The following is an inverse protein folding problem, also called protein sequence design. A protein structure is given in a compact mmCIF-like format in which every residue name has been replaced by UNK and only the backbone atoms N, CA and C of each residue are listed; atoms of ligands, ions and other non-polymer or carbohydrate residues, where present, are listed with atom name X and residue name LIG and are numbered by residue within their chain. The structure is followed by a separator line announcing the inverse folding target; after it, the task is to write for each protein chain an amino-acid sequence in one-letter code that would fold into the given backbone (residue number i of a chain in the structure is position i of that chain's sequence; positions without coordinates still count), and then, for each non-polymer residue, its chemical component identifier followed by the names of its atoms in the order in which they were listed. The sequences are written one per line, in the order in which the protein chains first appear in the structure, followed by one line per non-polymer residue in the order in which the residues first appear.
data_IF_851541887593
#
_entry.id   IF_851541887593
#
_cell.length_a   1.000
_cell.length_b   1.000
_cell.length_c   1.000
_cell.angle_alpha   90.00
_cell.angle_beta   90.00
_cell.angle_gamma   90.00
#
_symmetry.space_group_name_H-M   'P 1'
#
loop_
_entity.id
_entity.type
_entity.pdbx_description
1 polymer ?
#
# COMPACT_ATOMS: atom_id res chain seq x y z
N UNK A 1 -18.18 30.26 1.06
CA UNK A 1 -18.24 28.16 0.11
C UNK A 1 -17.55 28.10 1.44
N UNK A 2 -17.85 27.38 2.62
CA UNK A 2 -16.93 27.15 3.65
C UNK A 2 -16.31 25.54 3.94
N UNK A 3 -18.09 24.87 3.44
CA UNK A 3 -18.15 23.38 3.67
C UNK A 3 -17.95 22.27 2.94
N UNK A 4 -17.27 22.36 2.06
CA UNK A 4 -16.95 20.96 1.33
C UNK A 4 -17.94 20.12 1.04
N UNK A 5 -19.49 20.59 1.44
CA UNK A 5 -20.31 19.16 1.20
C UNK A 5 -20.97 19.88 0.55
N UNK A 6 -20.49 19.52 -0.71
CA UNK A 6 -20.39 19.55 -2.51
C UNK A 6 -21.37 18.49 -2.63
N UNK A 7 -21.06 16.98 -2.41
CA UNK A 7 -22.38 16.19 -2.27
C UNK A 7 -23.93 16.49 -1.94
N UNK A 8 -23.57 16.86 -0.46
CA UNK A 8 -24.91 17.46 -0.16
C UNK A 8 -25.96 18.43 -0.47
N UNK A 9 -25.17 19.21 -1.15
CA UNK A 9 -25.44 20.13 -2.13
C UNK A 9 -25.99 19.66 -3.51
N UNK A 10 -25.04 18.93 -4.14
CA UNK A 10 -25.68 18.53 -5.09
C UNK A 10 -26.72 17.54 -5.42
N UNK A 11 -27.08 16.83 -4.08
CA UNK A 11 -27.99 15.93 -3.82
C UNK A 11 -29.15 17.03 -3.32
N UNK A 12 -29.29 17.46 -2.75
CA UNK A 12 -30.34 18.90 -2.27
C UNK A 12 -30.72 19.07 -3.89
N UNK A 13 -29.81 19.81 -5.04
CA UNK A 13 -30.26 19.99 -6.46
C UNK A 13 -30.99 19.18 -7.39
N UNK A 14 -30.14 17.85 -7.12
CA UNK A 14 -31.18 16.67 -7.87
C UNK A 14 -32.08 16.31 -7.49
N UNK A 15 -32.40 16.32 -6.34
CA UNK A 15 -33.88 16.35 -5.70
C UNK A 15 -34.97 17.52 -5.68
N UNK A 16 -34.75 18.88 -5.85
CA UNK A 16 -35.38 19.72 -6.26
C UNK A 16 -35.44 20.08 -7.82
N UNK A 17 -34.83 19.35 -8.81
CA UNK A 17 -35.01 19.07 -9.90
C UNK A 17 -36.00 18.06 -10.60
N UNK A 18 -36.22 16.79 -9.56
CA UNK A 18 -36.75 15.66 -10.02
C UNK A 18 -38.04 16.01 -9.22
N UNK A 19 -38.43 16.72 -7.98
CA UNK A 19 -39.35 16.80 -7.22
C UNK A 19 -40.64 18.01 -8.08
N UNK A 20 -39.44 19.10 -8.87
CA UNK A 20 -39.94 20.36 -9.41
C UNK A 20 -40.26 20.16 -10.94
N UNK A 21 -39.21 19.53 -11.19
CA UNK A 21 -39.29 19.85 -12.77
C UNK A 21 -40.13 19.64 -13.59
N UNK A 22 -41.44 18.94 -13.39
CA UNK A 22 -42.63 19.50 -14.19
C UNK A 22 -43.39 20.76 -14.05
N UNK A 23 -42.96 21.84 -12.57
CA UNK A 23 -43.21 23.07 -12.28
C UNK A 23 -42.14 24.00 -12.44
N UNK A 24 -40.99 23.64 -12.32
CA UNK A 24 -39.83 24.46 -13.45
C UNK A 24 -40.01 24.61 -14.43
N UNK A 25 -40.58 24.40 -15.74
CA UNK A 25 -41.64 25.26 -16.99
C UNK A 25 -42.03 26.23 -16.83
N UNK A 26 -42.77 26.04 -15.56
CA UNK A 26 -44.25 26.82 -15.66
C UNK A 26 -44.18 28.46 -15.50
N UNK A 27 -42.56 28.88 -14.44
CA UNK A 27 -42.57 30.04 -13.99
C UNK A 27 -41.53 30.59 -14.54
N UNK A 28 -41.34 32.16 -14.89
CA UNK A 28 -39.63 32.61 -15.31
C UNK A 28 -38.58 32.51 -14.05
N UNK A 29 -39.32 32.88 -13.24
CA UNK A 29 -38.61 32.34 -11.79
C UNK A 29 -37.98 31.28 -11.79
N UNK A 30 -38.45 29.87 -12.03
CA UNK A 30 -37.68 28.58 -11.88
C UNK A 30 -36.94 28.73 -13.14
N UNK A 31 -37.04 28.56 -14.22
CA UNK A 31 -36.26 28.57 -15.55
C UNK A 31 -35.02 29.90 -14.92
N UNK A 32 -35.10 31.07 -14.59
CA UNK A 32 -33.43 31.84 -13.90
C UNK A 32 -32.91 30.94 -12.76
N UNK A 33 -33.30 30.17 -12.08
CA UNK A 33 -33.41 29.23 -11.06
C UNK A 33 -32.11 28.48 -11.70
N UNK A 34 -33.13 27.81 -12.72
CA UNK A 34 -31.93 26.15 -13.49
C UNK A 34 -30.90 26.63 -14.03
N UNK A 35 -31.15 27.93 -14.62
CA UNK A 35 -29.94 28.86 -15.05
C UNK A 35 -28.40 29.18 -14.48
N UNK A 36 -28.89 29.50 -13.07
CA UNK A 36 -27.99 29.54 -11.88
C UNK A 36 -27.60 28.76 -11.43
N UNK A 37 -28.35 27.31 -11.73
CA UNK A 37 -27.80 25.82 -11.46
C UNK A 37 -26.51 26.07 -12.32
N UNK A 38 -26.30 25.99 -13.30
CA UNK A 38 -25.51 25.46 -14.41
C UNK A 38 -23.95 26.10 -13.86
N UNK A 39 -23.69 27.00 -13.58
CA UNK A 39 -22.60 27.61 -13.04
C UNK A 39 -21.66 27.06 -11.46
N UNK A 40 -23.34 26.72 -10.88
CA UNK A 40 -22.82 26.42 -9.70
C UNK A 40 -22.22 24.73 -9.81
N UNK A 41 -23.24 23.90 -10.83
CA UNK A 41 -22.17 22.36 -11.41
C UNK A 41 -21.05 22.64 -11.71
N UNK A 42 -20.96 23.69 -12.44
CA UNK A 42 -19.33 23.89 -13.13
C UNK A 42 -18.35 24.03 -11.96
N UNK A 43 -18.68 24.91 -11.25
CA UNK A 43 -17.58 25.30 -9.99
C UNK A 43 -17.27 23.94 -9.33
N UNK A 44 -17.89 23.62 -8.87
CA UNK A 44 -18.19 22.22 -7.99
C UNK A 44 -17.63 20.72 -8.84
N UNK A 45 -17.47 20.75 -10.05
CA UNK A 45 -17.28 19.84 -10.98
C UNK A 45 -15.33 20.73 -11.34
N UNK A 46 -14.98 21.97 -11.66
CA UNK A 46 -14.02 22.49 -11.40
C UNK A 46 -13.30 21.73 -10.14
N UNK A 47 -13.93 22.41 -8.62
CA UNK A 47 -13.68 21.98 -7.24
C UNK A 47 -13.11 20.69 -7.38
N UNK A 48 -13.65 19.73 -7.76
CA UNK A 48 -13.80 18.32 -7.41
C UNK A 48 -12.35 17.87 -8.58
N UNK A 49 -12.45 18.09 -9.68
CA UNK A 49 -10.80 18.00 -9.56
C UNK A 49 -9.86 18.58 -9.55
N UNK A 50 -9.71 19.60 -9.15
CA UNK A 50 -8.32 20.18 -8.40
C UNK A 50 -8.42 19.39 -6.58
N UNK A 51 -9.62 19.13 -5.95
CA UNK A 51 -9.39 18.34 -5.01
C UNK A 51 -8.52 16.81 -5.26
N UNK A 52 -8.92 16.19 -6.22
CA UNK A 52 -8.45 14.62 -7.07
C UNK A 52 -6.67 15.21 -7.22
N UNK A 53 -6.49 16.44 -8.08
CA UNK A 53 -5.85 16.54 -8.44
C UNK A 53 -4.72 16.40 -7.20
N UNK A 54 -4.88 17.46 -6.18
CA UNK A 54 -4.60 17.84 -5.28
C UNK A 54 -3.56 16.24 -4.00
N UNK A 55 -4.86 15.51 -3.89
CA UNK A 55 -4.77 13.87 -3.32
C UNK A 55 -3.88 13.11 -4.56
N UNK A 56 -4.26 13.30 -5.63
CA UNK A 56 -2.94 11.99 -6.35
C UNK A 56 -1.66 13.08 -6.37
N UNK A 57 -1.13 14.44 -6.06
CA UNK A 57 0.18 14.60 -5.90
C UNK A 57 0.32 14.68 -4.58
N UNK A 58 -0.27 14.58 -3.28
CA UNK A 58 0.30 14.02 -2.28
C UNK A 58 0.38 12.56 -1.93
N UNK A 59 -0.57 11.85 -2.74
CA UNK A 59 0.18 10.19 -2.51
C UNK A 59 1.21 9.84 -3.20
N UNK A 60 1.54 10.47 -4.14
CA UNK A 60 2.97 10.74 -4.96
C UNK A 60 4.26 10.89 -4.25
N UNK A 61 3.81 12.31 -3.47
CA UNK A 61 4.86 12.47 -2.21
C UNK A 61 5.40 10.75 -1.30
N UNK A 62 4.23 10.12 -1.15
CA UNK A 62 4.39 9.02 0.11
C UNK A 62 5.15 7.68 -0.35
N UNK A 63 5.07 7.47 -1.99
CA UNK A 63 4.97 5.87 -2.26
C UNK A 63 5.91 5.43 -2.04
N UNK A 64 7.09 5.95 -2.23
CA UNK A 64 8.42 5.31 -1.71
C UNK A 64 8.17 4.77 -0.10
N UNK A 65 7.62 5.45 0.19
CA UNK A 65 7.47 5.41 2.19
C UNK A 65 6.84 3.74 2.26
N UNK A 66 5.42 3.77 1.36
CA UNK A 66 4.37 3.00 1.38
C UNK A 66 4.74 1.57 0.88
N UNK A 67 6.16 1.55 -0.09
CA UNK A 67 6.73 0.35 -0.74
C UNK A 67 7.48 0.13 0.10
N UNK A 68 8.42 0.88 1.13
CA UNK A 68 9.40 0.26 2.52
C UNK A 68 8.94 -0.20 3.41
N UNK A 69 7.35 0.35 3.64
CA UNK A 69 6.80 -0.51 4.92
C UNK A 69 5.98 -1.87 4.18
N UNK A 70 5.51 -1.82 3.15
CA UNK A 70 5.32 -2.76 2.40
C UNK A 70 6.20 -4.51 2.67
N UNK A 71 7.19 -3.79 1.87
CA UNK A 71 8.11 -4.78 1.74
C UNK A 71 8.52 -5.37 2.89
N UNK A 72 8.65 -4.12 3.71
CA UNK A 72 9.22 -4.75 5.19
C UNK A 72 8.67 -5.35 5.66
N UNK A 73 6.81 -5.24 5.94
CA UNK A 73 6.22 -6.52 6.41
C UNK A 73 6.05 -7.59 5.74
N UNK A 74 6.31 -7.76 4.33
CA UNK A 74 6.50 -9.26 3.49
C UNK A 74 7.93 -9.59 4.43
N UNK A 75 8.81 -9.07 4.38
CA UNK A 75 10.20 -9.57 4.82
C UNK A 75 10.04 -10.45 6.11
N UNK A 76 9.86 -9.60 7.10
CA UNK A 76 9.14 -10.23 8.56
C UNK A 76 8.57 -11.33 8.18
N UNK A 77 7.54 -11.43 7.45
CA UNK A 77 6.42 -12.72 6.90
C UNK A 77 7.21 -13.56 6.55
N UNK A 78 8.20 -13.54 5.78
CA UNK A 78 8.99 -14.73 5.09
C UNK A 78 10.28 -14.99 5.65
N UNK A 79 10.79 -14.58 7.01
CA UNK A 79 11.61 -14.56 7.42
C UNK A 79 12.68 -13.90 7.50
N UNK A 80 13.13 -13.39 6.14
CA UNK A 80 14.00 -12.76 5.25
C UNK A 80 15.00 -11.43 6.37
N UNK A 81 13.82 -10.97 7.01
CA UNK A 81 14.01 -9.94 8.22
C UNK A 81 14.26 -10.64 9.44
N UNK A 82 15.17 -10.68 10.73
CA UNK A 82 14.91 -10.90 11.69
C UNK A 82 15.12 -9.67 12.44
N UNK A 83 13.98 -8.92 13.14
CA UNK A 83 14.11 -7.78 14.15
C UNK A 83 15.52 -8.03 15.21
N UNK A 84 16.42 -6.95 14.64
CA UNK A 84 17.58 -6.99 15.71
C UNK A 84 17.30 -7.13 17.52
N UNK A 85 17.01 -8.32 17.86
CA UNK A 85 16.20 -8.50 19.43
C UNK A 85 17.23 -7.36 20.26
N UNK A 86 16.92 -6.52 21.01
CA UNK A 86 17.72 -5.78 22.03
C UNK A 86 18.25 -6.83 22.83
N UNK A 87 19.61 -6.30 22.25
CA UNK A 87 20.74 -7.07 23.67
C UNK A 87 20.15 -6.22 25.03
N UNK A 88 19.68 -7.18 25.65
CA UNK A 88 18.76 -6.62 26.87
C UNK A 88 20.10 -7.72 27.82
N UNK A 89 21.54 -6.91 27.83
CA UNK A 89 22.24 -7.25 28.78
C UNK A 89 21.94 -6.69 30.09
N UNK A 90 21.97 -7.08 30.81
CA UNK A 90 21.75 -6.45 32.68
C UNK A 90 21.05 -5.65 32.83
N UNK A 91 19.91 -6.25 33.66
CA UNK A 91 19.02 -5.55 34.89
C UNK A 91 19.08 -6.45 35.79
N UNK A 92 20.26 -6.78 36.39
CA UNK A 92 20.19 -7.16 37.91
C UNK A 92 18.88 -6.43 38.76
N UNK A 93 17.94 -7.05 39.08
CA UNK A 93 16.96 -6.83 39.84
C UNK A 93 16.95 -7.84 40.88
N UNK A 94 17.71 -7.52 42.03
CA UNK A 94 17.55 -7.77 43.90
C UNK A 94 17.30 -6.28 44.77
N UNK A 95 16.25 -6.80 45.31
CA UNK A 95 15.79 -6.18 46.21
C UNK A 95 14.61 -7.26 46.35
N UNK A 96 15.08 -7.10 48.02
CA UNK A 96 14.38 -8.29 49.23
C UNK A 96 13.61 -9.44 48.55
N UNK A 97 14.42 -10.17 49.93
CA UNK A 97 13.64 -11.49 50.14
C UNK A 97 14.12 -11.56 51.63
N UNK A 98 13.30 -11.43 52.72
CA UNK A 98 12.58 -11.17 53.78
C UNK A 98 12.57 -13.03 54.14
N UNK A 99 13.77 -13.51 55.46
CA UNK A 99 13.56 -14.88 55.48
C UNK A 99 11.93 -15.53 55.91
N UNK A 100 12.00 -16.90 55.12
CA UNK A 100 11.11 -17.68 56.12
C UNK A 100 11.32 -19.23 55.31
N UNK A 101 11.79 -20.27 56.76
CA UNK A 101 12.23 -21.20 56.46
C UNK A 101 11.23 -22.50 56.24
N UNK A 102 11.85 -23.17 54.80
CA UNK A 102 11.42 -24.64 54.97
C UNK A 102 12.62 -25.90 54.37
N UNK A 103 13.08 -26.72 55.45
CA UNK A 103 13.72 -27.34 55.15
C UNK A 103 13.15 -28.52 54.58
N UNK A 104 14.33 -29.39 53.75
CA UNK A 104 14.04 -30.48 53.12
C UNK A 104 14.45 -32.04 53.80
N UNK A 105 13.99 -32.76 54.10
CA UNK A 105 14.59 -34.47 54.41
C UNK A 105 15.18 -35.34 53.19
N UNK A 106 16.35 -35.91 53.72
CA UNK A 106 16.84 -36.86 52.42
C UNK A 106 16.24 -37.92 51.64
N UNK A 107 14.90 -38.32 52.11
CA UNK A 107 14.14 -39.17 51.43
C UNK A 107 12.85 -38.40 50.49
N UNK A 108 12.83 -37.44 50.35
CA UNK A 108 12.57 -36.59 49.43
C UNK A 108 10.75 -36.69 49.08
N UNK A 109 10.22 -36.56 50.22
CA UNK A 109 8.36 -36.32 50.51
C UNK A 109 8.19 -35.41 51.54
N UNK A 110 7.51 -34.22 50.58
CA UNK A 110 6.50 -32.89 51.55
C UNK A 110 5.20 -33.53 51.80
N UNK A 111 4.18 -33.81 52.60
CA UNK A 111 3.15 -33.91 52.50
C UNK A 111 2.06 -32.65 53.19
N UNK A 112 1.14 -32.43 52.15
CA UNK A 112 -0.18 -31.59 51.91
C UNK A 112 -0.44 -30.47 53.17
N UNK A 113 -0.71 -29.23 52.84
CA UNK A 113 -2.41 -29.11 52.24
C UNK A 113 -3.15 -28.43 51.25
N UNK A 114 -3.77 -28.41 50.80
CA UNK A 114 -4.96 -28.08 49.98
C UNK A 114 -6.00 -27.36 50.51
N UNK A 115 -7.17 -26.70 50.19
CA UNK A 115 -8.08 -26.73 49.89
C UNK A 115 -8.47 -25.63 48.62
N UNK A 116 -9.19 -26.03 47.50
CA UNK A 116 -9.84 -25.73 46.91
C UNK A 116 -10.42 -24.20 46.34
N UNK A 117 -10.51 -23.75 45.43
CA UNK A 117 -11.82 -22.83 45.03
C UNK A 117 -11.16 -22.32 43.46
N UNK A 118 -11.62 -22.82 42.55
CA UNK A 118 -12.47 -22.18 41.00
C UNK A 118 -11.66 -21.56 40.03
N UNK A 119 -11.32 -22.36 39.36
CA UNK A 119 -11.38 -21.99 38.19
C UNK A 119 -11.38 -20.26 37.44
N UNK A 120 -9.60 -19.89 36.83
CA UNK A 120 -9.87 -18.72 36.02
C UNK A 120 -9.60 -19.45 34.70
N UNK A 121 -10.00 -19.20 33.65
CA UNK A 121 -10.13 -19.08 32.54
C UNK A 121 -8.89 -19.10 31.97
N UNK A 122 -8.32 -20.24 30.57
CA UNK A 122 -7.50 -20.10 29.72
C UNK A 122 -7.11 -18.93 28.76
N UNK A 123 -6.70 -17.42 29.27
CA UNK A 123 -6.74 -16.48 28.19
C UNK A 123 -5.46 -17.09 27.55
N UNK A 124 -5.39 -17.27 26.52
CA UNK A 124 -5.05 -17.35 24.77
C UNK A 124 -4.35 -16.13 25.00
N UNK A 125 -3.40 -15.51 25.22
CA UNK A 125 -2.46 -14.52 25.10
C UNK A 125 -2.33 -14.86 23.36
N UNK A 126 -3.40 -13.97 22.85
CA UNK A 126 -2.87 -13.57 21.16
C UNK A 126 -2.13 -12.66 21.04
N UNK A 127 -0.65 -13.36 20.44
CA UNK A 127 -0.17 -12.44 19.81
C UNK A 127 -0.63 -11.19 18.91
N UNK A 128 -1.20 -10.06 19.72
CA UNK A 128 -1.15 -8.95 18.65
C UNK A 128 -0.06 -8.13 18.89
N UNK A 129 0.65 -8.98 17.71
CA UNK A 129 1.85 -7.79 16.84
C UNK A 129 0.77 -6.76 16.95
N UNK A 130 1.70 -5.83 17.44
CA UNK A 130 1.06 -4.03 16.72
C UNK A 130 1.57 -3.75 15.57
N UNK A 131 0.43 -4.37 15.22
CA UNK A 131 0.23 -3.83 13.64
C UNK A 131 0.71 -2.37 12.91
N UNK A 132 1.68 -1.88 12.97
CA UNK A 132 2.60 -1.09 13.38
C UNK A 132 2.05 -0.39 11.56
N UNK A 133 1.14 0.78 12.13
CA UNK A 133 -0.03 1.48 11.08
C UNK A 133 0.57 1.22 9.73
N UNK A 134 0.66 0.81 8.68
CA UNK A 134 0.72 0.76 7.79
C UNK A 134 1.11 2.20 6.94
N UNK A 135 1.70 2.63 6.39
CA UNK A 135 1.89 4.29 5.73
C UNK A 135 0.49 4.30 4.84
N UNK A 136 -0.25 3.18 4.26
CA UNK A 136 -1.34 3.22 3.61
C UNK A 136 -2.62 3.71 5.08
N UNK A 137 -2.82 3.37 6.08
CA UNK A 137 -3.60 4.05 6.86
C UNK A 137 -3.36 5.72 7.28
N UNK A 138 -2.45 6.01 6.97
CA UNK A 138 -2.25 7.36 7.22
C UNK A 138 -2.81 8.45 5.70
N UNK A 139 -3.48 7.60 4.67
CA UNK A 139 -3.91 8.01 3.37
C UNK A 139 -5.07 8.66 3.72
N UNK A 140 -5.89 10.03 3.59
CA UNK A 140 -6.60 10.10 3.17
C UNK A 140 -7.41 9.69 2.02
N UNK A 141 -8.13 8.84 1.57
CA UNK A 141 -9.06 8.45 0.55
C UNK A 141 -9.86 9.35 0.52
N UNK A 142 -10.54 10.16 1.47
CA UNK A 142 -11.92 10.70 0.78
C UNK A 142 -11.57 11.72 0.17
N UNK A 143 -11.25 12.15 -0.70
CA UNK A 143 -11.22 12.97 -1.78
C UNK A 143 -11.40 12.33 -3.02
N UNK A 144 -11.21 10.72 -2.75
CA UNK A 144 -11.13 10.28 -4.36
C UNK A 144 -12.94 9.71 -4.18
N UNK A 145 -13.69 9.06 -3.00
CA UNK A 145 -15.08 8.49 -2.53
C UNK A 145 -15.35 9.92 -3.03
N UNK A 146 -15.52 11.33 -2.93
CA UNK A 146 -15.79 12.74 -2.46
C UNK A 146 -16.31 13.20 -4.23
N UNK A 147 -14.96 12.35 -4.96
CA UNK A 147 -15.21 12.69 -6.58
C UNK A 147 -16.17 11.72 -7.01
N UNK A 148 -16.14 10.19 -7.12
CA UNK A 148 -16.99 9.34 -7.51
C UNK A 148 -18.34 9.35 -6.99
N UNK A 149 -18.51 9.90 -5.91
CA UNK A 149 -19.63 10.40 -5.72
C UNK A 149 -19.99 11.84 -6.40
N UNK A 150 -19.71 12.66 -6.58
CA UNK A 150 -20.27 14.24 -7.10
C UNK A 150 -20.05 13.92 -8.46
N UNK A 151 -19.31 13.22 -9.59
CA UNK A 151 -19.60 12.73 -10.58
C UNK A 151 -20.70 12.13 -11.33
N UNK A 152 -20.85 11.14 -10.25
CA UNK A 152 -22.30 9.71 -10.50
C UNK A 152 -23.54 10.87 -10.42
N UNK A 153 -23.70 12.16 -9.57
CA UNK A 153 -24.98 13.07 -9.34
C UNK A 153 -24.70 13.61 -10.34
N UNK A 154 -23.56 14.17 -11.02
CA UNK A 154 -23.22 14.84 -12.41
C UNK A 154 -23.96 14.27 -13.54
N UNK A 155 -23.70 12.71 -13.49
CA UNK A 155 -23.93 12.20 -14.69
C UNK A 155 -22.82 12.11 -15.47
N UNK A 156 -21.59 12.43 -15.35
CA UNK A 156 -20.06 12.42 -15.84
C UNK A 156 -19.27 11.61 -15.28
N UNK A 157 -19.89 10.21 -14.95
CA UNK A 157 -19.02 9.22 -14.35
C UNK A 157 -17.78 8.66 -15.68
N UNK A 158 -18.44 8.59 -16.60
CA UNK A 158 -17.13 7.83 -17.44
C UNK A 158 -15.90 8.54 -17.75
N UNK A 159 -16.37 10.13 -17.88
CA UNK A 159 -15.15 11.27 -18.14
C UNK A 159 -14.43 11.25 -16.92
N UNK A 160 -14.96 11.09 -15.69
CA UNK A 160 -14.01 11.25 -14.68
C UNK A 160 -13.09 9.91 -14.56
N UNK A 161 -13.82 8.73 -14.90
CA UNK A 161 -12.90 7.61 -14.85
C UNK A 161 -11.92 7.48 -15.96
N UNK A 162 -11.88 7.97 -16.91
CA UNK A 162 -10.61 8.11 -17.68
C UNK A 162 -9.67 8.87 -17.21
N UNK A 163 -10.47 10.39 -17.19
CA UNK A 163 -9.35 11.03 -16.84
C UNK A 163 -8.33 10.42 -15.49
N UNK A 164 -9.21 9.98 -14.47
CA UNK A 164 -8.42 9.18 -13.28
C UNK A 164 -7.23 8.39 -13.87
N UNK A 165 -7.82 7.28 -14.67
CA UNK A 165 -7.22 6.39 -15.53
C UNK A 165 -6.14 7.00 -16.24
N UNK A 166 -6.18 8.36 -17.07
CA UNK A 166 -4.90 9.17 -17.54
C UNK A 166 -3.94 9.71 -16.71
N UNK A 167 -4.41 10.29 -15.79
CA UNK A 167 -3.28 10.65 -14.86
C UNK A 167 -2.22 9.88 -13.87
N UNK A 168 -3.59 8.57 -13.40
CA UNK A 168 -2.61 7.60 -12.86
C UNK A 168 -1.90 6.75 -13.76
N UNK A 169 -1.88 7.06 -15.19
CA UNK A 169 -1.32 6.15 -16.10
C UNK A 169 0.36 6.71 -16.27
N UNK A 170 0.20 7.90 -16.50
CA UNK A 170 1.25 8.99 -16.85
C UNK A 170 2.59 9.02 -15.46
N UNK A 171 1.48 8.94 -14.47
CA UNK A 171 1.98 8.59 -12.97
C UNK A 171 2.78 7.38 -12.86
N UNK A 172 2.19 6.27 -13.46
CA UNK A 172 3.03 5.02 -13.49
C UNK A 172 4.11 5.11 -14.50
N UNK A 173 4.25 5.21 -15.44
CA UNK A 173 4.72 5.70 -16.53
C UNK A 173 5.89 6.84 -15.86
N UNK A 174 5.82 8.09 -14.88
CA UNK A 174 7.19 7.94 -14.64
C UNK A 174 7.69 7.30 -13.04
N UNK A 175 7.21 6.45 -12.50
CA UNK A 175 7.28 6.13 -11.52
C UNK A 175 8.07 4.48 -11.93
N UNK A 176 7.71 4.14 -13.04
CA UNK A 176 8.22 3.11 -13.76
C UNK A 176 9.57 3.21 -14.42
N UNK A 177 10.08 4.86 -14.65
CA UNK A 177 10.62 4.95 -15.45
C UNK A 177 12.34 4.97 -14.45
N UNK A 178 13.48 4.28 -14.58
CA UNK A 178 14.55 4.79 -13.75
C UNK A 178 15.51 5.41 -13.62
N UNK A 179 15.77 6.07 -12.45
CA UNK A 179 16.78 6.56 -12.04
C UNK A 179 18.22 6.33 -12.80
N UNK A 180 19.06 7.74 -13.53
CA UNK A 180 19.98 7.64 -14.11
C UNK A 180 21.17 6.92 -13.29
N UNK A 181 21.13 7.00 -12.16
CA UNK A 181 22.08 7.26 -11.03
C UNK A 181 21.35 5.50 -10.56
N UNK A 182 20.95 4.58 -11.11
CA UNK A 182 20.49 3.03 -10.73
C UNK A 182 21.31 2.60 -10.41
N UNK A 183 23.02 2.32 -11.33
CA UNK A 183 24.10 1.64 -11.12
C UNK A 183 25.09 1.85 -10.00
N UNK A 184 24.71 3.06 -9.48
CA UNK A 184 26.08 3.53 -8.05
C UNK A 184 25.71 2.74 -7.40
N UNK A 185 24.70 2.41 -6.60
CA UNK A 185 24.12 1.80 -5.96
C UNK A 185 23.14 0.78 -5.86
N UNK A 186 23.14 -0.52 -4.70
CA UNK A 186 22.03 -1.39 -4.71
C UNK A 186 21.09 -0.87 -3.68
N UNK A 187 21.29 0.16 -2.90
CA UNK A 187 20.46 1.30 -2.60
C UNK A 187 19.08 2.38 -3.44
N UNK A 188 19.81 2.46 -4.49
CA UNK A 188 18.96 3.19 -5.46
C UNK A 188 18.38 2.13 -6.24
N UNK A 189 18.50 0.88 -6.19
CA UNK A 189 17.13 -0.07 -6.79
C UNK A 189 16.44 -0.86 -5.81
N UNK A 190 16.86 -0.72 -4.72
CA UNK A 190 15.73 -0.35 -3.56
C UNK A 190 14.79 0.63 -3.58
N UNK A 191 15.19 1.93 -3.24
CA UNK A 191 14.48 3.08 -3.64
C UNK A 191 13.50 3.17 -4.76
N UNK A 192 13.95 2.65 -5.55
CA UNK A 192 13.24 2.49 -7.17
C UNK A 192 12.45 1.50 -7.47
N UNK A 193 12.51 0.26 -6.73
CA UNK A 193 11.46 -1.05 -6.20
C UNK A 193 10.18 -0.24 -5.47
N UNK A 194 11.14 0.35 -4.50
CA UNK A 194 10.16 0.76 -3.51
C UNK A 194 9.36 1.96 -3.67
N UNK A 195 9.66 2.59 -4.71
CA UNK A 195 8.63 3.27 -5.19
C UNK A 195 7.54 2.94 -6.28
N UNK A 196 8.01 2.04 -6.96
CA UNK A 196 6.68 0.80 -7.38
C UNK A 196 5.90 0.23 -6.81
N UNK A 197 6.56 -0.42 -5.59
CA UNK A 197 5.43 -0.93 -4.24
C UNK A 197 4.36 0.08 -4.18
N UNK A 198 5.12 0.94 -3.59
CA UNK A 198 4.04 1.75 -2.97
C UNK A 198 2.96 2.47 -4.04
N UNK A 199 3.46 2.67 -5.48
CA UNK A 199 2.75 3.16 -6.10
C UNK A 199 1.20 1.96 -6.44
N UNK A 200 1.46 0.67 -6.91
CA UNK A 200 0.67 -0.28 -6.63
C UNK A 200 -0.34 -0.73 -5.45
N UNK A 201 0.74 -0.80 -4.35
CA UNK A 201 -0.16 -0.81 -3.29
C UNK A 201 -1.08 -0.03 -2.71
N UNK A 202 -0.88 1.15 -3.38
CA UNK A 202 -2.34 2.27 -3.48
C UNK A 202 -3.15 2.13 -4.11
N UNK A 203 -2.95 1.58 -5.91
CA UNK A 203 -4.10 0.81 -7.05
C UNK A 203 -5.17 -0.09 -6.34
N UNK A 204 -4.09 -1.03 -4.91
CA UNK A 204 -4.89 -1.77 -4.96
C UNK A 204 -5.80 -1.50 -3.84
N UNK A 205 -5.37 -0.98 -3.23
CA UNK A 205 -6.57 -0.29 -1.74
C UNK A 205 -7.18 0.57 -2.51
N UNK A 206 -7.17 1.53 -3.99
CA UNK A 206 -8.19 1.97 -4.44
C UNK A 206 -9.60 0.58 -5.14
N UNK A 207 -9.14 0.14 -6.14
CA UNK A 207 -8.95 -1.22 -6.74
C UNK A 207 -10.37 -1.76 -5.37
N UNK A 208 -9.97 -1.98 -4.38
CA UNK A 208 -11.01 -3.09 -3.02
C UNK A 208 -11.67 -1.51 -2.53
N UNK A 209 -12.16 -0.41 -2.41
CA UNK A 209 -12.78 0.41 -2.15
C UNK A 209 -13.07 1.12 -3.26
N UNK A 210 -13.14 1.31 -4.61
CA UNK A 210 -13.82 1.81 -5.97
C UNK A 210 -13.54 1.21 -6.93
N UNK A 211 -14.40 -0.24 -7.01
CA UNK A 211 -13.90 -0.87 -7.97
C UNK A 211 -14.25 -1.08 -9.50
N UNK A 212 -15.70 0.48 -9.53
CA UNK A 212 -16.09 1.30 -10.69
C UNK A 212 -14.39 1.92 -11.16
N UNK A 213 -13.61 2.50 -10.49
CA UNK A 213 -12.50 3.06 -10.99
C UNK A 213 -11.39 2.57 -11.22
N UNK A 214 -11.31 1.65 -10.59
CA UNK A 214 -9.83 0.78 -11.25
C UNK A 214 -10.22 -0.70 -10.91
N UNK A 215 -10.48 -0.93 -12.22
CA UNK A 215 -10.64 -2.60 -12.52
C UNK A 215 -9.39 -3.39 -11.90
N UNK A 216 -9.24 -4.85 -12.09
CA UNK A 216 -8.55 -5.65 -12.12
C UNK A 216 -7.74 -5.67 -13.51
N UNK A 217 -8.67 -5.77 -14.41
CA UNK A 217 -8.03 -5.81 -16.10
C UNK A 217 -7.20 -4.52 -16.09
N UNK A 218 -7.40 -2.89 -15.59
CA UNK A 218 -6.50 -2.16 -15.91
C UNK A 218 -5.79 -1.89 -15.18
N UNK A 219 -5.75 -2.49 -14.22
CA UNK A 219 -4.48 -2.36 -12.67
C UNK A 219 -3.54 -3.52 -13.54
N UNK A 220 -4.09 -5.08 -14.01
CA UNK A 220 -2.65 -6.11 -14.21
C UNK A 220 -2.25 -5.48 -15.61
N UNK A 221 -2.71 -4.83 -16.54
CA UNK A 221 -2.28 -4.22 -17.61
C UNK A 221 -1.21 -2.96 -17.43
N UNK A 222 -1.49 -2.29 -16.18
CA UNK A 222 -0.87 -1.28 -15.93
C UNK A 222 0.69 -1.80 -15.10
N UNK A 223 0.34 -2.81 -14.39
CA UNK A 223 1.12 -3.41 -13.64
C UNK A 223 2.39 -4.31 -14.92
N UNK A 224 1.63 -4.94 -15.82
CA UNK A 224 2.34 -5.96 -17.09
C UNK A 224 3.33 -4.79 -18.05
N UNK A 225 2.98 -3.63 -17.85
CA UNK A 225 4.07 -2.51 -18.35
C UNK A 225 4.64 -1.88 -17.67
N UNK A 226 5.01 -2.06 -16.19
CA UNK A 226 5.70 -1.94 -15.26
C UNK A 226 7.02 -3.07 -14.84
N UNK A 227 6.38 -4.24 -14.91
CA UNK A 227 6.77 -5.93 -15.00
C UNK A 227 7.50 -5.96 -16.00
N UNK A 228 7.42 -5.56 -17.25
CA UNK A 228 8.60 -5.55 -18.59
C UNK A 228 9.50 -4.35 -17.99
N UNK A 229 9.22 -3.26 -17.84
CA UNK A 229 10.48 -2.28 -17.62
C UNK A 229 11.40 -2.69 -16.60
N UNK A 230 10.89 -3.38 -15.50
CA UNK A 230 11.38 -3.21 -14.06
C UNK A 230 12.45 -5.03 -14.68
N UNK A 231 12.09 -5.73 -15.20
CA UNK A 231 12.97 -6.73 -16.09
C UNK A 231 13.51 -6.54 -17.05
N UNK A 232 13.66 -5.52 -18.00
CA UNK A 232 14.60 -5.30 -18.83
C UNK A 232 15.78 -4.04 -18.07
N UNK A 233 15.08 -3.29 -17.05
CA UNK A 233 15.96 -2.60 -16.49
C UNK A 233 17.62 -3.30 -16.32
N UNK A 234 16.87 -4.19 -14.89
CA UNK A 234 17.09 -4.95 -14.26
C UNK A 234 18.20 -6.01 -14.66
N UNK A 235 17.71 -6.93 -15.72
CA UNK A 235 18.86 -7.36 -16.74
C UNK A 235 19.91 -6.59 -17.50
N UNK A 236 19.45 -5.57 -17.88
CA UNK A 236 20.31 -4.09 -18.09
C UNK A 236 21.71 -4.17 -17.47
N UNK A 237 20.64 -3.89 -15.95
CA UNK A 237 22.36 -3.62 -14.94
C UNK A 237 23.16 -4.78 -14.17
N UNK A 238 21.97 -5.53 -14.16
CA UNK A 238 22.45 -6.49 -13.29
C UNK A 238 23.15 -7.85 -14.16
N UNK A 239 22.95 -8.04 -15.49
CA UNK A 239 22.90 -9.40 -16.31
C UNK A 239 24.26 -9.98 -16.50
N UNK A 240 24.79 -8.63 -16.43
CA UNK A 240 27.15 -8.57 -17.06
C UNK A 240 27.50 -8.24 -15.85
N UNK A 241 26.56 -8.58 -14.27
CA UNK A 241 27.27 -7.80 -12.60
C UNK A 241 28.50 -9.08 -12.70
N UNK A 242 29.72 -9.17 -12.61
CA UNK A 242 30.46 -10.06 -12.48
C UNK A 242 31.04 -10.17 -10.78
N UNK A 243 30.59 -9.18 -10.16
CA UNK A 243 30.60 -9.03 -8.63
C UNK A 243 29.37 -9.96 -7.94
N UNK A 244 29.59 -10.97 -7.10
CA UNK A 244 28.90 -12.06 -6.66
C UNK A 244 28.32 -11.09 -5.24
N UNK A 245 29.03 -10.61 -4.85
CA UNK A 245 28.22 -9.94 -3.31
C UNK A 245 26.78 -9.26 -3.67
N UNK A 246 27.28 -8.45 -4.94
CA UNK A 246 26.08 -7.68 -5.14
C UNK A 246 25.15 -8.06 -5.67
N UNK A 247 25.15 -9.08 -6.93
CA UNK A 247 24.46 -9.81 -7.65
C UNK A 247 23.61 -10.37 -6.68
N UNK A 248 23.92 -11.67 -5.30
CA UNK A 248 23.42 -12.15 -4.35
C UNK A 248 22.39 -11.31 -3.83
N UNK A 249 22.80 -10.00 -3.24
CA UNK A 249 22.21 -8.97 -2.71
C UNK A 249 20.68 -8.62 -3.59
N UNK A 250 21.59 -8.50 -5.20
CA UNK A 250 20.22 -7.99 -5.58
C UNK A 250 19.15 -8.81 -6.32
N UNK A 251 19.81 -10.46 -6.11
CA UNK A 251 18.55 -11.79 -5.78
C UNK A 251 17.57 -11.34 -5.18
N UNK A 252 17.88 -10.96 -3.72
CA UNK A 252 17.07 -10.73 -2.66
C UNK A 252 16.22 -9.91 -2.61
N UNK A 253 16.61 -8.81 -2.90
CA UNK A 253 15.87 -7.63 -3.50
C UNK A 253 14.64 -7.82 -4.08
N UNK A 254 15.05 -8.56 -5.52
CA UNK A 254 14.07 -9.06 -6.33
C UNK A 254 12.96 -10.12 -5.62
N UNK A 255 13.93 -10.81 -5.77
CA UNK A 255 12.62 -11.87 -4.56
C UNK A 255 12.09 -11.60 -3.81
N UNK A 256 12.71 -10.70 -2.83
CA UNK A 256 11.20 -9.52 -1.82
C UNK A 256 10.30 -9.26 -2.81
N UNK A 257 10.70 -8.01 -3.47
CA UNK A 257 9.53 -7.14 -4.55
C UNK A 257 8.51 -8.27 -4.75
N UNK A 258 9.02 -9.38 -5.91
CA UNK A 258 8.01 -10.28 -6.22
C UNK A 258 7.21 -11.14 -4.96
N UNK A 259 7.89 -11.33 -3.69
CA UNK A 259 6.96 -11.71 -2.48
C UNK A 259 5.94 -11.03 -2.71
N UNK A 260 6.27 -9.45 -2.19
CA UNK A 260 5.58 -8.37 -1.75
C UNK A 260 4.12 -8.17 -3.29
N UNK A 261 4.78 -8.46 -4.44
CA UNK A 261 3.95 -7.99 -5.45
C UNK A 261 2.93 -9.25 -5.16
N UNK A 262 3.42 -10.18 -5.28
CA UNK A 262 2.41 -11.36 -4.65
C UNK A 262 1.17 -11.51 -4.09
N UNK A 263 1.67 -11.16 -2.58
CA UNK A 263 0.48 -11.06 -1.55
C UNK A 263 -0.48 -9.74 -2.01
N UNK A 264 0.09 -8.91 -2.91
CA UNK A 264 -1.60 -8.18 -3.51
C UNK A 264 -1.71 -8.93 -4.47
N UNK A 265 -1.71 -10.04 -4.87
CA UNK A 265 -2.21 -10.81 -6.05
C UNK A 265 -1.89 -10.25 -7.61
N UNK A 266 -0.79 -9.68 -7.71
CA UNK A 266 0.38 -9.43 -9.11
C UNK A 266 0.69 -10.61 -9.26
N UNK A 267 0.97 -10.60 -10.85
CA UNK A 267 1.77 -11.45 -10.96
C UNK A 267 2.78 -11.75 -11.04
N UNK A 268 4.17 -12.30 -10.92
CA UNK A 268 5.66 -12.37 -10.91
C UNK A 268 5.97 -13.09 -12.01
N UNK A 269 5.63 -13.84 -12.91
CA UNK A 269 5.91 -14.92 -13.37
C UNK A 269 7.22 -14.64 -14.12
N UNK A 270 7.22 -13.50 -15.07
CA UNK A 270 8.84 -12.72 -14.91
C UNK A 270 9.91 -12.48 -14.61
N UNK A 271 9.45 -12.28 -13.77
CA UNK A 271 10.89 -11.95 -12.53
C UNK A 271 11.62 -13.29 -11.38
N UNK A 272 10.39 -14.22 -11.46
CA UNK A 272 10.78 -15.71 -11.00
C UNK A 272 11.90 -16.01 -12.10
N UNK A 273 11.69 -15.70 -13.47
CA UNK A 273 12.59 -16.53 -14.51
C UNK A 273 13.70 -15.27 -15.16
N UNK A 274 13.33 -14.00 -14.68
CA UNK A 274 14.58 -13.19 -14.52
C UNK A 274 15.71 -13.66 -13.31
N UNK A 275 14.85 -13.96 -12.02
CA UNK A 275 15.94 -14.67 -11.15
C UNK A 275 16.54 -16.01 -11.68
N UNK A 276 16.10 -16.99 -12.13
CA UNK A 276 16.43 -17.96 -12.90
C UNK A 276 17.42 -17.40 -14.10
N UNK A 277 17.53 -16.60 -14.64
CA UNK A 277 18.49 -16.29 -15.80
C UNK A 277 19.66 -15.99 -15.00
N UNK A 278 19.69 -14.99 -14.24
CA UNK A 278 20.98 -14.75 -12.94
C UNK A 278 21.37 -15.55 -12.44
N UNK A 279 20.89 -16.97 -12.48
CA UNK A 279 21.48 -18.50 -11.68
C UNK A 279 22.43 -18.93 -13.06
N UNK A 280 21.71 -18.98 -14.05
CA UNK A 280 22.59 -19.04 -15.43
C UNK A 280 24.26 -19.03 -15.50
N UNK A 281 23.98 -17.55 -15.45
CA UNK A 281 25.51 -16.54 -15.59
C UNK A 281 26.22 -17.01 -14.96
N UNK A 282 25.76 -17.05 -13.76
CA UNK A 282 26.42 -17.14 -12.30
C UNK A 282 27.43 -18.77 -11.93
N UNK A 283 26.46 -19.98 -12.68
CA UNK A 283 27.32 -21.29 -12.44
C UNK A 283 28.18 -21.08 -13.83
N UNK A 284 27.11 -20.45 -14.66
CA UNK A 284 28.63 -20.61 -16.14
C UNK A 284 30.24 -19.80 -16.08
N UNK A 285 29.95 -19.06 -15.32
CA UNK A 285 31.18 -17.82 -14.96
C UNK A 285 31.86 -18.49 -13.78
N UNK A 286 31.45 -19.27 -12.91
CA UNK A 286 32.32 -19.93 -11.72
C UNK A 286 33.12 -21.00 -12.68
N UNK A 287 32.32 -21.67 -13.55
CA UNK A 287 32.79 -22.96 -14.74
C UNK A 287 33.72 -23.02 -15.42
N UNK A 288 34.01 -21.40 -16.02
CA UNK A 288 34.89 -20.52 -16.64
C UNK A 288 36.07 -20.22 -15.94
N UNK A 289 36.19 -19.94 -14.83
CA UNK A 289 37.29 -19.48 -13.67
C UNK A 289 38.03 -20.99 -13.40
N UNK A 290 37.46 -22.60 -13.48
CA UNK A 290 38.09 -23.52 -12.88
C UNK A 290 38.65 -24.15 -14.25
#
# INVERSE_FOLDING_TARGET
MKQKKYYQALKVLEDLEHTYGAQINKYRFTQSLAKSMIPIREEIKKSSYDELRCFLEDVAKIWKRIGEDAIKATAIQTGFYKPSGKKDSDMESRKSFAKDDIQLSKDGTIVQRTPRTSDMEKKKMSEQYETSLSATDNIDFAPIHRCCQIFNVLGDKEAFENYYRDERKKQAETVITPPTKLQESIKSSVDYLDKIVGFFVVEDHIMNSQPGLVTKAYRDHLYDMALQKITDTMNTHFGNCLDVEKMIQMKKVILLFALTMKSYGYNINSLYSLLQNFRFVFIFEIFKTL
#
